data_IF_641439525164
#
_entry.id   IF_641439525164
#
_cell.length_a   1.000
_cell.length_b   1.000
_cell.length_c   1.000
_cell.angle_alpha   90.00
_cell.angle_beta   90.00
_cell.angle_gamma   90.00
#
_symmetry.space_group_name_H-M   'P 1'
#
loop_
_entity.id
_entity.type
_entity.pdbx_description
1 polymer ?
#
# COMPACT_ATOMS: atom_id res chain seq x y z
N UNK A 1 -46.29 -2.91 35.19
CA UNK A 1 -45.25 -1.77 35.99
C UNK A 1 -45.38 -0.81 34.60
N UNK A 2 -45.91 0.83 34.89
CA UNK A 2 -45.99 1.46 34.06
C UNK A 2 -44.28 2.31 34.17
N UNK A 3 -43.59 1.98 33.06
CA UNK A 3 -42.42 3.22 32.87
C UNK A 3 -43.09 4.48 32.39
N UNK A 4 -42.81 5.84 33.14
CA UNK A 4 -43.07 6.74 32.90
C UNK A 4 -41.99 7.39 31.56
N UNK A 5 -42.86 8.71 30.97
CA UNK A 5 -42.19 9.46 29.93
C UNK A 5 -40.31 10.04 30.08
N UNK A 6 -40.38 10.11 31.39
CA UNK A 6 -38.60 10.43 31.71
C UNK A 6 -37.90 9.27 31.45
N UNK A 7 -38.48 8.29 31.53
CA UNK A 7 -37.38 7.05 32.08
C UNK A 7 -37.08 6.41 30.57
N UNK A 8 -37.94 7.01 29.05
CA UNK A 8 -37.80 7.11 28.06
C UNK A 8 -36.90 7.96 27.50
N UNK A 9 -36.47 8.73 28.12
CA UNK A 9 -35.49 10.16 28.16
C UNK A 9 -34.03 9.72 28.43
N UNK A 10 -33.59 8.90 29.47
CA UNK A 10 -32.39 8.30 29.46
C UNK A 10 -32.66 7.35 29.07
N UNK A 11 -32.88 6.50 28.61
CA UNK A 11 -32.28 5.44 27.45
C UNK A 11 -31.94 5.92 26.19
N UNK A 12 -32.60 7.03 25.84
CA UNK A 12 -32.12 7.32 24.35
C UNK A 12 -30.87 7.96 24.47
N UNK A 13 -30.17 8.64 25.55
CA UNK A 13 -28.41 8.68 25.30
C UNK A 13 -27.03 7.98 25.68
N UNK A 14 -27.43 6.38 25.64
CA UNK A 14 -26.90 5.78 25.85
C UNK A 14 -26.21 4.47 24.87
N UNK A 15 -26.83 5.24 23.86
CA UNK A 15 -26.13 4.67 22.44
C UNK A 15 -25.30 5.72 21.67
N UNK A 16 -23.67 5.91 22.27
CA UNK A 16 -22.46 6.50 22.20
C UNK A 16 -22.45 5.36 20.60
N UNK A 17 -22.38 6.16 19.56
CA UNK A 17 -21.40 5.72 18.45
C UNK A 17 -20.29 5.51 18.87
N UNK A 18 -20.42 3.99 19.19
CA UNK A 18 -18.59 3.79 18.79
C UNK A 18 -18.39 4.32 17.65
N UNK A 19 -17.83 5.04 17.03
CA UNK A 19 -17.12 4.93 15.56
C UNK A 19 -15.90 4.19 15.59
N UNK A 20 -15.93 2.80 15.40
CA UNK A 20 -15.42 2.27 14.90
C UNK A 20 -14.35 2.36 13.80
N UNK A 21 -13.58 3.18 13.94
CA UNK A 21 -12.50 3.86 12.68
C UNK A 21 -12.44 2.55 11.84
N UNK A 22 -13.29 2.36 10.80
CA UNK A 22 -13.11 1.41 9.52
C UNK A 22 -11.72 1.35 8.78
N UNK A 23 -10.26 0.42 9.96
CA UNK A 23 -9.37 0.89 8.94
C UNK A 23 -9.32 0.21 7.87
N UNK A 24 -8.87 1.26 6.69
CA UNK A 24 -8.81 0.78 5.80
C UNK A 24 -7.43 0.36 5.64
N UNK A 25 -7.66 -0.80 4.47
CA UNK A 25 -6.48 -1.60 4.14
C UNK A 25 -6.38 -2.23 2.85
N UNK A 26 -5.28 -2.04 2.17
CA UNK A 26 -4.84 -2.37 0.80
C UNK A 26 -3.34 -2.26 0.58
N UNK A 27 -3.30 -2.94 -0.63
CA UNK A 27 -2.32 -3.23 -1.47
C UNK A 27 -1.92 -3.43 -2.73
N UNK A 28 -0.74 -3.69 -3.31
CA UNK A 28 -1.00 -3.74 -5.08
C UNK A 28 -0.58 -5.46 -5.08
N UNK A 29 -1.69 -5.43 -5.68
CA UNK A 29 -1.46 -7.11 -5.99
C UNK A 29 -0.74 -7.40 -7.53
N UNK A 30 -0.92 -6.64 -7.89
CA UNK A 30 -0.17 -6.76 -9.40
C UNK A 30 0.27 -5.68 -10.10
N UNK A 31 1.67 -5.35 -10.69
CA UNK A 31 2.68 -6.04 -10.40
C UNK A 31 2.37 -6.22 -8.98
N UNK A 32 3.36 -7.47 -8.55
CA UNK A 32 3.02 -8.08 -7.06
C UNK A 32 3.99 -6.59 -6.16
N UNK A 33 3.31 -5.99 -5.10
CA UNK A 33 4.00 -5.24 -4.33
C UNK A 33 5.29 -6.26 -3.09
N UNK A 34 6.32 -5.48 -2.81
CA UNK A 34 6.80 -6.27 -1.53
C UNK A 34 5.93 -6.62 -0.35
N UNK A 35 4.67 -6.07 -0.32
CA UNK A 35 3.60 -6.38 0.70
C UNK A 35 2.83 -7.60 0.49
N UNK A 36 2.87 -7.72 -1.00
CA UNK A 36 2.16 -8.77 -1.47
C UNK A 36 3.69 -10.30 -2.09
N UNK A 37 4.64 -10.12 -2.36
CA UNK A 37 5.55 -10.80 -2.45
C UNK A 37 5.97 -11.26 -0.60
N UNK A 38 6.18 -10.38 0.12
CA UNK A 38 6.95 -10.52 1.63
C UNK A 38 6.05 -9.83 2.53
N UNK A 39 4.73 -10.80 2.38
CA UNK A 39 3.26 -10.22 3.28
C UNK A 39 2.01 -11.05 3.21
N UNK A 40 1.31 -10.60 1.72
CA UNK A 40 0.04 -11.79 1.50
C UNK A 40 0.62 -12.99 1.49
N UNK A 41 1.94 -13.14 0.23
CA UNK A 41 2.16 -14.78 -0.06
C UNK A 41 2.68 -15.33 1.01
N UNK A 42 4.38 -14.51 1.12
CA UNK A 42 4.96 -14.81 2.16
C UNK A 42 5.25 -14.61 3.49
N UNK A 43 5.36 -15.52 4.44
CA UNK A 43 5.06 -14.99 6.03
C UNK A 43 6.02 -15.83 6.71
N UNK A 44 6.02 -15.04 8.24
CA UNK A 44 6.80 -15.80 9.19
C UNK A 44 6.36 -16.95 9.40
N UNK A 45 5.37 -18.02 9.69
CA UNK A 45 4.86 -19.19 9.47
C UNK A 45 5.94 -19.87 8.31
N UNK A 46 6.17 -19.19 7.22
CA UNK A 46 6.85 -20.38 6.42
C UNK A 46 8.18 -20.66 6.19
N UNK A 47 8.83 -19.86 7.74
CA UNK A 47 10.36 -20.44 7.79
C UNK A 47 10.20 -21.26 8.78
N UNK A 48 9.29 -21.42 9.79
CA UNK A 48 9.43 -22.71 10.71
C UNK A 48 9.59 -23.95 10.11
N UNK A 49 10.19 -24.42 10.99
CA UNK A 49 10.42 -26.40 10.76
C UNK A 49 9.69 -26.85 9.83
N UNK A 50 9.82 -27.64 9.24
CA UNK A 50 8.59 -28.32 7.79
C UNK A 50 7.62 -27.65 6.95
N UNK A 51 7.55 -26.41 7.00
CA UNK A 51 7.36 -25.29 5.75
C UNK A 51 7.64 -25.13 4.62
N UNK A 52 7.40 -24.83 3.52
CA UNK A 52 7.86 -24.30 2.21
C UNK A 52 7.67 -22.54 2.27
N UNK A 53 9.19 -22.27 1.84
CA UNK A 53 9.04 -20.77 1.77
C UNK A 53 8.46 -20.46 0.88
N UNK A 54 7.80 -19.92 0.13
CA UNK A 54 7.43 -19.73 -1.12
C UNK A 54 8.42 -18.79 -2.06
N UNK A 55 8.94 -17.61 -1.39
CA UNK A 55 10.17 -16.37 -2.20
C UNK A 55 10.86 -16.40 -0.91
N UNK A 56 12.15 -16.79 -1.06
CA UNK A 56 13.52 -17.01 -0.29
C UNK A 56 13.86 -16.01 -0.04
N UNK A 57 13.92 -14.78 -1.04
CA UNK A 57 14.38 -13.71 -1.10
C UNK A 57 13.56 -12.58 0.15
N UNK A 58 12.38 -13.29 0.30
CA UNK A 58 11.41 -12.55 1.79
C UNK A 58 12.08 -12.86 3.13
N UNK A 59 13.06 -13.74 2.69
CA UNK A 59 13.51 -14.53 4.73
C UNK A 59 14.09 -13.52 5.31
N UNK A 60 14.81 -12.25 5.08
CA UNK A 60 15.42 -11.35 6.09
C UNK A 60 14.47 -10.59 6.42
N UNK A 61 13.14 -10.09 6.13
CA UNK A 61 12.10 -9.67 6.64
C UNK A 61 10.96 -10.22 7.37
N UNK A 62 11.27 -11.42 7.64
CA UNK A 62 10.72 -12.50 8.49
C UNK A 62 11.28 -12.75 9.49
N UNK A 63 12.21 -12.39 9.97
CA UNK A 63 12.90 -12.37 11.34
C UNK A 63 13.77 -11.36 11.69
N UNK A 64 13.75 -11.28 13.07
CA UNK A 64 14.22 -9.64 13.60
C UNK A 64 15.69 -10.22 13.70
N UNK A 65 16.19 -8.65 14.22
CA UNK A 65 17.66 -8.88 14.63
C UNK A 65 18.12 -9.67 15.58
N UNK A 66 17.07 -10.52 16.24
CA UNK A 66 17.42 -11.05 17.48
C UNK A 66 16.57 -12.58 17.27
N UNK A 67 16.39 -12.88 16.09
CA UNK A 67 16.52 -13.69 15.53
C UNK A 67 14.91 -14.63 15.72
N UNK A 68 13.98 -13.75 16.37
CA UNK A 68 12.52 -13.94 16.26
C UNK A 68 12.40 -13.72 15.43
N UNK A 69 10.83 -14.43 15.40
CA UNK A 69 9.74 -14.38 14.21
C UNK A 69 9.15 -12.74 14.12
N UNK A 70 9.23 -12.31 12.81
CA UNK A 70 8.86 -10.94 12.59
C UNK A 70 7.45 -11.01 12.29
N UNK A 71 6.52 -10.61 13.14
CA UNK A 71 4.99 -10.84 13.03
C UNK A 71 4.63 -9.56 12.68
N UNK A 72 5.28 -8.46 12.70
CA UNK A 72 4.86 -7.35 11.99
C UNK A 72 4.51 -7.44 10.17
N UNK A 73 5.09 -8.67 9.76
CA UNK A 73 4.65 -8.64 8.53
C UNK A 73 3.25 -9.05 8.00
N UNK A 74 2.51 -9.53 8.97
CA UNK A 74 1.23 -10.01 9.24
C UNK A 74 0.61 -8.62 8.75
N UNK A 75 0.30 -7.19 8.63
CA UNK A 75 0.81 -5.92 9.22
C UNK A 75 0.63 -5.88 7.29
N UNK A 76 0.45 -6.33 6.19
CA UNK A 76 0.82 -6.57 5.16
C UNK A 76 0.04 -5.21 4.03
N UNK A 77 -1.35 -5.10 4.82
CA UNK A 77 -2.55 -4.27 3.94
C UNK A 77 -2.23 -2.74 4.55
N UNK A 78 -1.67 -2.85 5.75
CA UNK A 78 -1.91 -1.80 6.83
C UNK A 78 -0.90 -0.37 5.99
N UNK A 79 0.25 -0.27 5.42
CA UNK A 79 1.14 0.55 5.19
C UNK A 79 0.25 1.66 5.15
N UNK A 80 -0.44 2.52 6.08
CA UNK A 80 -0.96 3.82 5.83
C UNK A 80 -0.47 5.33 6.74
N UNK A 81 -0.87 6.28 6.05
CA UNK A 81 -0.71 7.46 6.94
C UNK A 81 -2.47 7.98 6.78
N UNK A 82 -2.56 8.97 7.56
CA UNK A 82 -3.27 10.60 7.24
C UNK A 82 -2.98 12.07 6.58
N UNK A 83 -2.30 11.65 5.90
CA UNK A 83 -1.76 12.92 5.12
C UNK A 83 -1.53 13.39 4.09
N UNK A 84 -1.48 14.60 3.15
CA UNK A 84 -1.59 14.57 1.88
C UNK A 84 -0.80 14.02 0.88
N UNK A 85 0.46 12.92 1.22
CA UNK A 85 0.94 12.07 0.57
C UNK A 85 2.05 12.57 -0.17
N UNK A 86 2.90 12.26 -1.12
CA UNK A 86 4.36 12.61 -1.59
C UNK A 86 4.39 13.89 -2.21
N UNK A 87 2.82 14.00 -3.04
CA UNK A 87 2.48 15.15 -4.22
C UNK A 87 2.59 16.86 -3.41
N UNK A 88 2.07 16.61 -2.13
CA UNK A 88 1.56 17.84 -1.38
C UNK A 88 2.51 17.93 -0.19
N UNK A 89 3.79 16.92 0.17
CA UNK A 89 4.23 17.05 1.64
C UNK A 89 5.53 17.66 1.41
N UNK A 90 5.74 19.23 2.02
CA UNK A 90 6.59 19.60 2.04
C UNK A 90 7.86 19.02 3.11
N UNK A 91 7.27 17.84 3.80
CA UNK A 91 9.00 17.51 4.94
C UNK A 91 8.32 15.56 4.66
N UNK A 92 9.19 15.53 3.75
CA UNK A 92 8.65 14.15 3.22
C UNK A 92 9.03 13.09 4.64
N UNK A 93 8.47 11.79 5.07
CA UNK A 93 8.81 10.85 5.95
C UNK A 93 10.22 10.01 5.53
N UNK A 94 10.72 9.75 6.55
CA UNK A 94 12.13 9.29 6.42
C UNK A 94 12.21 8.27 5.36
N UNK A 95 11.52 7.14 5.84
CA UNK A 95 10.77 5.63 4.78
C UNK A 95 10.38 5.77 3.85
N UNK A 96 10.67 5.30 2.55
CA UNK A 96 9.88 5.72 1.33
C UNK A 96 8.63 4.49 1.54
N UNK A 97 9.13 3.69 1.21
CA UNK A 97 7.63 2.46 1.29
C UNK A 97 6.79 2.33 2.33
N UNK A 98 7.53 2.22 3.13
CA UNK A 98 6.56 2.84 4.69
C UNK A 98 5.94 3.47 4.86
N UNK A 99 6.32 5.26 4.21
CA UNK A 99 5.82 6.32 4.55
C UNK A 99 5.46 6.99 6.35
N UNK A 100 7.03 5.82 6.90
CA UNK A 100 6.83 6.15 8.42
C UNK A 100 5.51 5.50 8.71
N UNK A 101 4.49 4.57 8.49
CA UNK A 101 3.18 4.39 8.81
C UNK A 101 2.78 4.60 10.07
N UNK A 102 1.61 5.09 10.37
CA UNK A 102 0.89 5.03 11.52
C UNK A 102 0.48 3.71 12.22
N UNK A 103 0.76 2.33 12.19
CA UNK A 103 0.86 1.45 12.07
C UNK A 103 1.69 0.57 12.71
N UNK A 104 3.15 1.14 12.37
CA UNK A 104 4.32 1.18 12.52
C UNK A 104 5.10 2.30 13.71
N UNK A 105 4.14 3.13 13.87
CA UNK A 105 4.27 4.19 14.82
C UNK A 105 5.58 5.42 14.22
N UNK A 106 5.69 5.21 12.84
CA UNK A 106 6.20 6.25 12.30
C UNK A 106 7.67 5.40 11.52
N UNK A 107 8.18 4.29 12.50
CA UNK A 107 9.49 3.43 12.12
C UNK A 107 9.56 2.98 10.79
N UNK A 108 10.68 2.45 10.32
CA UNK A 108 10.57 1.73 9.02
C UNK A 108 9.79 0.28 8.99
N UNK A 109 9.05 0.17 8.39
CA UNK A 109 8.30 -0.79 8.36
C UNK A 109 9.23 -2.16 7.67
N UNK A 110 8.40 -3.42 7.67
CA UNK A 110 9.50 -4.47 7.08
C UNK A 110 9.58 -4.55 5.77
N UNK A 111 9.20 -3.55 4.67
CA UNK A 111 8.82 -3.16 3.22
C UNK A 111 10.11 -2.15 3.01
N UNK A 112 10.35 -0.84 4.16
CA UNK A 112 11.78 -0.07 4.02
C UNK A 112 13.45 -0.91 4.14
N UNK A 113 13.19 -2.06 4.38
CA UNK A 113 14.73 -3.07 4.52
C UNK A 113 15.09 -3.09 3.35
N UNK A 114 16.50 -2.90 3.36
CA UNK A 114 17.29 -2.73 1.87
C UNK A 114 17.97 -4.63 2.21
N UNK A 115 16.93 -5.24 1.32
CA UNK A 115 17.42 -6.74 0.91
C UNK A 115 17.47 -6.47 -0.95
N UNK A 116 17.33 -7.97 -1.20
CA UNK A 116 17.34 -8.38 -2.87
C UNK A 116 15.83 -8.73 -2.75
N UNK A 117 15.21 -7.81 -2.79
CA UNK A 117 13.82 -7.79 -3.02
C UNK A 117 13.05 -8.63 -4.45
N UNK A 118 12.37 -9.33 -4.47
CA UNK A 118 11.47 -9.64 -5.96
C UNK A 118 11.10 -8.95 -6.62
N UNK A 119 11.00 -9.10 -7.95
CA UNK A 119 11.19 -8.07 -8.60
C UNK A 119 9.78 -8.24 -9.82
N UNK A 120 9.11 -8.04 -10.30
CA UNK A 120 8.28 -7.89 -11.57
C UNK A 120 9.20 -7.75 -12.55
N UNK A 121 8.88 -8.63 -13.50
CA UNK A 121 9.35 -8.42 -15.18
C UNK A 121 8.25 -7.18 -15.93
N UNK A 122 9.32 -6.58 -16.31
CA UNK A 122 8.40 -5.08 -16.85
C UNK A 122 8.67 -6.02 -18.22
N UNK A 123 7.32 -5.86 -19.62
CA UNK A 123 7.73 -6.80 -20.74
C UNK A 123 6.81 -5.69 -21.68
N UNK A 124 6.82 -4.78 -21.46
CA UNK A 124 5.59 -3.53 -21.95
C UNK A 124 5.46 -2.28 -21.15
N UNK A 125 5.47 -1.28 -22.24
CA UNK A 125 5.05 -0.11 -21.73
C UNK A 125 4.02 -0.11 -21.31
N UNK A 126 3.08 -0.14 -21.42
CA UNK A 126 1.64 -0.46 -20.95
C UNK A 126 1.47 -1.39 -19.71
N UNK A 127 1.04 -0.97 -18.49
CA UNK A 127 1.22 -2.08 -17.08
C UNK A 127 0.27 -1.66 -16.65
N UNK A 128 -1.04 -2.69 -16.30
CA UNK A 128 -1.90 -2.78 -15.28
C UNK A 128 -1.27 -2.79 -14.10
N UNK A 129 -1.90 -1.97 -13.16
CA UNK A 129 -1.82 -1.91 -11.59
C UNK A 129 -3.14 -2.53 -11.04
N UNK A 130 -3.20 -3.43 -9.95
CA UNK A 130 -4.38 -3.92 -9.53
C UNK A 130 -4.35 -3.73 -7.81
N UNK A 131 -5.19 -2.66 -7.24
CA UNK A 131 -4.73 -2.53 -5.70
C UNK A 131 -5.90 -3.65 -5.54
N UNK A 132 -5.10 -4.61 -4.46
CA UNK A 132 -6.97 -5.65 -3.69
C UNK A 132 -6.68 -4.50 -2.43
N UNK A 133 -7.91 -4.37 -2.27
CA UNK A 133 -8.52 -3.73 -1.39
C UNK A 133 -9.69 -4.54 -0.17
N UNK A 134 -9.54 -5.69 -0.69
CA UNK A 134 -10.42 -6.47 0.02
C UNK A 134 -10.97 -6.37 2.27
N UNK A 135 -9.72 -5.72 2.28
CA UNK A 135 -9.73 -5.67 4.21
C UNK A 135 -10.12 -3.84 4.15
N UNK A 136 -10.46 -3.59 3.39
CA UNK A 136 -11.19 -2.36 3.96
C UNK A 136 -11.75 -1.53 2.64
N UNK A 137 -12.73 -1.92 1.52
CA UNK A 137 -13.10 -1.72 0.71
C UNK A 137 -13.71 -0.33 0.55
N UNK A 138 -12.82 0.79 0.17
CA UNK A 138 -13.16 2.29 0.67
C UNK A 138 -13.35 2.96 -1.02
N UNK A 139 -14.41 2.24 -1.75
CA UNK A 139 -15.25 2.89 -2.84
C UNK A 139 -15.70 4.30 -2.96
N UNK A 140 -16.21 4.51 -1.97
CA UNK A 140 -17.04 5.65 -2.29
C UNK A 140 -16.49 6.98 -1.76
N UNK A 141 -15.21 7.05 -1.14
CA UNK A 141 -14.08 8.23 -0.80
C UNK A 141 -12.84 7.81 -1.05
N UNK A 142 -12.66 6.72 -2.29
CA UNK A 142 -11.19 6.85 -2.76
C UNK A 142 -10.94 8.37 -3.59
N UNK A 143 -9.93 8.79 -3.85
CA UNK A 143 -9.71 10.21 -4.24
C UNK A 143 -8.89 10.11 -5.72
N UNK A 144 -7.67 9.32 -5.32
CA UNK A 144 -6.94 9.10 -6.93
C UNK A 144 -5.91 7.99 -6.23
N UNK A 145 -5.02 7.30 -7.40
CA UNK A 145 -4.11 6.37 -7.72
C UNK A 145 -2.74 7.30 -8.10
N UNK A 146 -1.58 7.53 -7.77
CA UNK A 146 -0.61 7.86 -8.00
C UNK A 146 0.60 7.11 -7.82
N UNK A 147 1.79 7.34 -9.11
CA UNK A 147 2.64 6.39 -9.44
C UNK A 147 3.86 6.97 -9.49
N UNK A 148 5.01 7.08 -8.91
CA UNK A 148 6.23 7.60 -8.74
C UNK A 148 7.05 6.60 -9.24
N UNK A 149 8.35 6.38 -10.05
CA UNK A 149 9.60 5.01 -9.94
C UNK A 149 11.03 6.36 -10.11
N UNK A 150 11.63 5.44 -9.96
CA UNK A 150 13.45 5.63 -9.34
C UNK A 150 13.26 6.25 -10.74
N UNK A 151 14.39 7.11 -10.48
CA UNK A 151 15.31 8.02 -11.75
C UNK A 151 15.84 6.87 -12.95
N UNK A 152 16.16 7.88 -14.16
CA UNK A 152 17.06 6.45 -14.86
C UNK A 152 18.47 6.14 -14.73
N UNK A 153 19.18 7.11 -13.57
CA UNK A 153 20.08 6.75 -13.32
C UNK A 153 20.10 5.74 -11.98
N UNK A 154 19.09 6.07 -11.67
CA UNK A 154 19.06 5.16 -9.91
C UNK A 154 20.10 3.69 -10.56
N UNK A 155 20.83 2.77 -9.15
CA UNK A 155 21.19 1.70 -9.43
C UNK A 155 20.94 1.47 -8.14
N UNK A 156 20.48 0.29 -7.86
CA UNK A 156 19.56 -0.55 -6.96
C UNK A 156 20.72 -1.09 -6.14
N UNK A 157 20.39 -1.20 -4.50
CA UNK A 157 21.06 -1.55 -3.79
C UNK A 157 20.89 -2.19 -2.61
N UNK A 158 20.77 -3.21 -2.35
CA UNK A 158 20.23 -4.45 -1.59
C UNK A 158 20.89 -4.00 -0.12
N UNK A 159 21.55 -3.29 0.00
CA UNK A 159 22.56 -2.84 1.37
C UNK A 159 22.33 -1.41 1.80
N UNK A 160 21.32 -0.67 0.72
CA UNK A 160 20.80 0.49 1.33
C UNK A 160 19.19 0.97 1.23
N UNK A 161 18.47 1.28 2.42
CA UNK A 161 17.07 2.00 2.44
C UNK A 161 16.55 2.87 0.97
N UNK A 162 15.67 2.84 0.49
CA UNK A 162 15.50 4.23 -0.39
C UNK A 162 15.20 5.34 0.04
N UNK A 163 15.71 6.25 -0.53
CA UNK A 163 15.68 7.32 -0.51
C UNK A 163 14.35 8.60 -1.52
N UNK A 164 13.71 9.23 -1.18
CA UNK A 164 13.36 10.20 -1.97
C UNK A 164 14.00 10.89 -3.03
N UNK A 165 15.22 10.80 -2.91
CA UNK A 165 16.01 11.51 -3.71
C UNK A 165 16.18 10.59 -5.02
N UNK A 166 16.09 9.37 -4.68
CA UNK A 166 15.74 8.26 -5.90
C UNK A 166 15.32 8.33 -7.06
N UNK A 167 13.80 8.64 -6.52
CA UNK A 167 12.53 9.32 -7.22
C UNK A 167 12.54 10.39 -7.99
N UNK A 168 11.88 9.99 -9.51
CA UNK A 168 11.57 11.32 -9.74
C UNK A 168 10.31 11.98 -9.35
N UNK A 169 10.43 13.65 -9.05
CA UNK A 169 9.61 14.55 -8.30
C UNK A 169 8.14 14.39 -8.75
N UNK A 170 8.21 14.10 -10.09
CA UNK A 170 7.05 14.12 -10.57
C UNK A 170 5.91 12.48 -10.28
N UNK A 171 4.78 12.32 -10.56
CA UNK A 171 4.00 11.05 -11.03
C UNK A 171 4.15 10.55 -12.44
N UNK A 172 4.90 9.20 -12.39
CA UNK A 172 4.10 9.32 -14.35
C UNK A 172 3.04 8.47 -14.72
N UNK A 173 2.02 8.41 -13.79
CA UNK A 173 0.54 8.08 -13.56
C UNK A 173 -0.51 8.25 -12.61
N UNK A 174 -1.14 9.39 -12.57
CA UNK A 174 -2.22 9.81 -12.16
C UNK A 174 -3.42 9.65 -12.46
N UNK A 175 -4.34 8.75 -11.84
CA UNK A 175 -6.15 8.86 -12.13
C UNK A 175 -6.84 9.28 -10.79
N UNK A 176 -8.06 10.26 -11.17
CA UNK A 176 -8.66 10.62 -10.04
C UNK A 176 -9.97 9.30 -10.01
N UNK A 177 -10.76 9.29 -9.11
CA UNK A 177 -11.94 8.40 -8.64
C UNK A 177 -12.78 9.19 -8.17
N UNK A 178 -13.98 8.83 -8.85
CA UNK A 178 -15.63 9.34 -8.39
C UNK A 178 -16.09 7.91 -8.17
N UNK A 179 -17.00 7.50 -7.27
CA UNK A 179 -17.62 6.22 -7.40
C UNK A 179 -18.82 7.23 -7.97
N UNK A 180 -19.64 7.98 -7.60
CA UNK A 180 -20.82 8.55 -8.23
C UNK A 180 -20.61 8.54 -9.72
N UNK A 181 -19.89 8.99 -10.37
CA UNK A 181 -19.48 9.13 -12.29
C UNK A 181 -18.36 8.75 -11.98
N UNK A 182 -17.94 7.07 -12.15
CA UNK A 182 -16.88 6.36 -12.47
C UNK A 182 -16.73 6.25 -13.57
N UNK A 183 -14.97 6.77 -14.06
CA UNK A 183 -14.44 6.78 -15.28
C UNK A 183 -15.20 5.92 -16.55
N UNK A 184 -15.68 6.53 -17.46
CA UNK A 184 -16.66 5.60 -18.91
C UNK A 184 -15.63 4.39 -19.10
N UNK A 185 -14.04 5.10 -19.40
CA UNK A 185 -12.98 3.84 -19.88
C UNK A 185 -12.50 3.54 -19.12
N UNK A 186 -12.84 2.29 -19.60
CA UNK A 186 -12.23 0.86 -18.28
C UNK A 186 -11.25 0.58 -18.83
N UNK A 187 -10.44 1.22 -19.98
CA UNK A 187 -8.90 1.13 -20.31
C UNK A 187 -7.89 1.55 -19.18
N UNK A 188 -8.77 2.58 -18.76
CA UNK A 188 -7.82 3.48 -17.83
C UNK A 188 -7.38 3.37 -16.65
N UNK A 189 -8.61 3.11 -15.95
CA UNK A 189 -9.19 2.88 -14.23
C UNK A 189 -10.51 2.59 -14.43
N UNK A 190 -10.51 1.32 -13.64
CA UNK A 190 -12.39 0.63 -12.98
C UNK A 190 -11.98 0.27 -11.59
N UNK A 191 -13.06 -0.09 -11.69
CA UNK A 191 -13.34 -0.66 -9.69
C UNK A 191 -14.01 -2.21 -10.29
N UNK A 192 -13.97 -3.30 -9.28
CA UNK A 192 -14.32 -4.57 -9.36
C UNK A 192 -14.75 -4.97 -8.34
N UNK A 193 -15.80 -4.17 -7.79
CA UNK A 193 -16.61 -4.17 -6.63
C UNK A 193 -17.17 -5.33 -5.79
N UNK A 194 -16.81 -6.50 -6.59
CA UNK A 194 -17.68 -7.79 -6.42
C UNK A 194 -16.13 -8.56 -5.91
N UNK A 195 -14.92 -8.29 -6.54
CA UNK A 195 -13.31 -8.45 -6.10
C UNK A 195 -12.72 -7.96 -5.19
N UNK A 196 -13.45 -6.95 -4.86
CA UNK A 196 -12.70 -5.53 -4.24
C UNK A 196 -11.68 -5.29 -4.81
N UNK A 197 -11.32 -5.10 -6.01
CA UNK A 197 -10.36 -4.26 -6.63
C UNK A 197 -10.25 -3.44 -7.36
N UNK A 198 -9.20 -2.23 -7.48
CA UNK A 198 -8.94 -1.37 -8.44
C UNK A 198 -7.87 -1.88 -9.49
N UNK A 199 -8.28 -1.16 -10.93
CA UNK A 199 -7.49 -1.84 -11.68
C UNK A 199 -6.75 -0.11 -12.51
N UNK A 200 -5.89 -0.14 -13.06
CA UNK A 200 -5.26 1.13 -13.59
C UNK A 200 -4.18 0.95 -14.85
N UNK A 201 -4.01 1.57 -15.42
CA UNK A 201 -3.34 1.39 -16.94
C UNK A 201 -2.49 1.77 -16.64
N UNK A 202 -1.39 2.17 -16.50
CA UNK A 202 -0.36 3.15 -16.68
C UNK A 202 0.77 3.25 -17.78
N UNK A 203 1.46 3.90 -18.50
CA UNK A 203 2.70 4.03 -19.27
C UNK A 203 3.99 4.27 -18.47
N UNK A 204 4.32 3.06 -18.32
CA UNK A 204 5.71 3.06 -17.39
C UNK A 204 6.72 3.73 -18.24
N UNK A 205 7.56 4.20 -17.13
CA UNK A 205 8.56 4.83 -18.20
C UNK A 205 9.81 3.93 -18.72
N UNK A 206 10.16 4.08 -19.59
CA UNK A 206 11.62 3.18 -20.30
C UNK A 206 12.57 3.06 -19.53
N UNK A 207 13.44 2.38 -18.50
CA UNK A 207 14.41 2.29 -17.89
C UNK A 207 14.93 0.60 -18.08
N UNK A 208 16.43 0.59 -17.33
CA UNK A 208 17.53 -0.51 -17.54
C UNK A 208 17.59 -1.27 -16.14
N UNK A 209 17.54 -2.37 -16.00
CA UNK A 209 18.01 -3.30 -15.09
C UNK A 209 16.86 -2.71 -14.12
N UNK A 210 17.75 -2.77 -12.49
CA UNK A 210 16.26 -2.86 -11.41
C UNK A 210 15.88 -1.14 -10.85
N UNK A 211 14.19 -1.20 -11.37
CA UNK A 211 14.01 0.28 -10.79
C UNK A 211 13.05 -0.23 -9.37
N UNK A 212 12.55 1.26 -8.90
CA UNK A 212 11.25 0.83 -7.60
C UNK A 212 10.18 1.51 -8.51
N UNK A 213 8.81 1.70 -8.62
CA UNK A 213 7.64 2.05 -8.46
C UNK A 213 7.48 2.19 -6.88
N UNK A 214 7.04 3.41 -6.56
CA UNK A 214 6.23 3.89 -5.37
C UNK A 214 4.86 3.99 -5.47
N UNK A 215 3.84 3.88 -5.32
CA UNK A 215 2.61 4.18 -5.51
C UNK A 215 1.91 4.17 -4.20
N UNK A 216 0.93 5.45 -4.24
CA UNK A 216 -0.29 6.06 -3.38
C UNK A 216 -1.72 5.39 -3.90
N UNK A 217 -2.29 4.85 -3.15
CA UNK A 217 -4.02 4.80 -2.87
C UNK A 217 -4.50 5.80 -1.57
N UNK A 218 -5.03 7.11 -2.33
CA UNK A 218 -5.55 8.08 -1.51
C UNK A 218 -6.80 8.31 -1.80
N UNK A 219 -7.66 8.61 -0.05
CA UNK A 219 -8.96 8.56 -0.04
C UNK A 219 -9.08 10.32 0.27
N UNK A 220 -10.44 10.93 0.59
CA UNK A 220 -10.57 12.21 0.27
C UNK A 220 -10.41 12.88 1.56
N UNK A 221 -10.49 14.22 1.35
CA UNK A 221 -10.00 15.04 2.44
C UNK A 221 -10.54 14.71 3.75
N UNK A 222 -11.64 14.29 4.09
CA UNK A 222 -12.37 13.92 5.16
C UNK A 222 -11.92 13.18 5.83
N UNK A 223 -10.73 12.32 5.87
CA UNK A 223 -9.61 11.10 6.54
C UNK A 223 -8.37 12.01 5.82
N UNK A 224 -7.90 12.11 4.16
CA UNK A 224 -6.78 12.24 4.04
C UNK A 224 -5.99 10.81 4.24
N UNK A 225 -6.80 9.42 4.79
CA UNK A 225 -6.17 8.74 4.55
C UNK A 225 -5.40 7.85 3.32
N UNK A 226 -4.17 7.26 3.38
CA UNK A 226 -3.46 7.11 2.11
C UNK A 226 -2.26 5.53 2.77
N UNK A 227 -2.73 5.04 1.38
CA UNK A 227 -2.32 3.75 1.46
C UNK A 227 -0.88 3.84 0.53
N UNK A 228 0.37 2.93 0.84
CA UNK A 228 1.91 3.66 0.37
C UNK A 228 2.20 2.08 -0.19
N UNK A 229 2.74 1.79 -1.31
CA UNK A 229 2.95 0.40 -1.88
C UNK A 229 4.34 0.18 -2.71
N UNK A 230 5.31 -0.43 -2.32
CA UNK A 230 6.37 -0.24 -3.32
C UNK A 230 6.70 -1.47 -3.89
N UNK A 231 6.70 -1.20 -5.63
CA UNK A 231 7.04 -2.34 -6.68
C UNK A 231 8.09 -2.38 -6.75
N UNK A 232 9.34 -3.26 -6.55
CA UNK A 232 10.23 -3.69 -7.36
C UNK A 232 10.31 -4.46 -8.86
N UNK A 233 10.54 -3.87 -9.91
CA UNK A 233 10.99 -4.16 -11.20
C UNK A 233 12.14 -4.07 -11.89
N UNK A 234 12.01 -5.10 -12.72
CA UNK A 234 13.29 -5.49 -13.67
C UNK A 234 12.73 -5.33 -14.75
N UNK A 235 13.43 -4.40 -15.67
CA UNK A 235 13.55 -4.07 -16.98
C UNK A 235 14.74 -4.98 -18.41
N UNK A 236 13.94 -5.41 -18.97
CA UNK A 236 14.85 -6.43 -20.16
C UNK A 236 15.63 -5.30 -20.64
#
# INVERSE_FOLDING_TARGET
MKFSRLDLLFIACAFMIFQQSAHSHGLIEKPMSREYFCGKITQPHHIEPGNKLPYEACRPVLTKSDGSYNHDVYQFMSVLSHTRGYYQNSNLPKHVCGYDSETFKGKATPWDAPINWPADKITTHNQEFIWDVSYGPHFSDTEHFRYWITKPDYQFNKNKPLQWSDFETEPFCEYAWDDKYPPQDKNTIWADKIKNKFHMTCSVPARTGHHVIYAEWGRDQSTNERFHSCIDVAYS
#
